data_IF_841731962481
#
_entry.id   IF_841731962481
#
_cell.length_a   1.000
_cell.length_b   1.000
_cell.length_c   1.000
_cell.angle_alpha   90.00
_cell.angle_beta   90.00
_cell.angle_gamma   90.00
#
_symmetry.space_group_name_H-M   'P 1'
#
loop_
_entity.id
_entity.type
_entity.pdbx_description
1 polymer ?
#
# COMPACT_ATOMS: atom_id res chain seq x y z
N UNK A 1 -0.10 18.07 -22.50
CA UNK A 1 -0.31 19.12 -21.61
C UNK A 1 -0.18 18.31 -20.13
N UNK A 2 1.11 18.44 -19.22
CA UNK A 2 0.87 17.57 -18.12
C UNK A 2 0.29 18.42 -16.79
N UNK A 3 -0.77 17.44 -16.36
CA UNK A 3 -1.48 18.26 -15.04
C UNK A 3 -0.42 18.01 -14.17
N UNK A 4 -0.82 19.35 -13.70
CA UNK A 4 0.13 19.76 -12.65
C UNK A 4 -0.66 19.47 -11.33
N UNK A 5 -0.50 18.16 -10.45
CA UNK A 5 -0.66 17.65 -8.82
C UNK A 5 -1.05 18.81 -8.01
N UNK A 6 -1.78 19.16 -7.61
CA UNK A 6 -1.85 20.28 -6.36
C UNK A 6 -0.85 19.88 -5.20
N UNK A 7 0.08 20.47 -4.94
CA UNK A 7 0.94 20.13 -3.68
C UNK A 7 0.49 19.42 -2.46
N UNK A 8 -0.25 20.28 -2.12
CA UNK A 8 -1.08 19.80 -1.04
C UNK A 8 -2.26 18.38 -0.73
N UNK A 9 -2.62 17.79 -2.46
CA UNK A 9 -2.92 16.82 -2.74
C UNK A 9 -1.99 15.70 -2.29
N UNK A 10 -0.98 16.07 -2.42
CA UNK A 10 0.07 14.81 -2.41
C UNK A 10 0.93 14.22 -1.12
N UNK A 11 0.36 13.07 -0.85
CA UNK A 11 0.92 12.49 0.30
C UNK A 11 2.62 12.01 -0.12
N UNK A 12 4.10 12.16 0.20
CA UNK A 12 5.02 11.99 0.07
C UNK A 12 5.75 11.18 1.67
N UNK A 13 7.07 10.80 1.17
CA UNK A 13 7.78 10.57 2.47
C UNK A 13 7.03 9.89 3.45
N UNK A 14 6.96 10.47 5.13
CA UNK A 14 6.41 10.11 6.52
C UNK A 14 5.31 11.01 6.59
N UNK A 15 4.17 10.34 7.22
CA UNK A 15 2.79 10.53 7.63
C UNK A 15 3.16 10.37 9.40
N UNK A 16 3.53 11.29 10.28
CA UNK A 16 3.96 11.24 11.45
C UNK A 16 3.06 12.03 12.64
N UNK A 17 1.76 12.12 11.84
CA UNK A 17 0.26 12.76 12.72
C UNK A 17 -0.89 11.81 12.31
N UNK A 18 -2.09 11.93 12.90
CA UNK A 18 -3.13 11.35 12.22
C UNK A 18 -3.54 12.14 11.46
N UNK A 19 -3.89 11.19 10.29
CA UNK A 19 -4.30 12.34 8.91
C UNK A 19 -5.59 11.34 8.27
N UNK A 20 -6.36 12.68 7.85
CA UNK A 20 -7.39 12.42 7.04
C UNK A 20 -7.79 12.26 6.06
N UNK A 21 -7.92 11.44 5.03
CA UNK A 21 -8.37 11.40 3.91
C UNK A 21 -9.50 11.73 3.50
N UNK A 22 -9.75 12.74 3.01
CA UNK A 22 -11.35 12.78 2.83
C UNK A 22 -12.01 12.32 1.20
N UNK A 23 -13.38 11.95 1.06
CA UNK A 23 -13.86 11.44 0.03
C UNK A 23 -14.21 12.80 -0.89
N UNK A 24 -13.57 14.31 -0.51
CA UNK A 24 -13.97 15.26 -1.55
C UNK A 24 -13.45 15.66 -2.78
N UNK A 25 -12.20 14.71 -2.76
CA UNK A 25 -11.29 14.80 -4.00
C UNK A 25 -10.29 14.05 -3.90
N UNK A 26 -9.27 13.67 -4.73
CA UNK A 26 -8.86 12.98 -5.35
C UNK A 26 -7.17 13.17 -4.75
N UNK A 27 -6.52 12.33 -3.71
CA UNK A 27 -5.49 12.07 -3.28
C UNK A 27 -4.60 11.45 -4.11
N UNK A 28 -3.11 11.55 -4.20
CA UNK A 28 -2.07 11.41 -4.70
C UNK A 28 -1.14 11.12 -3.77
N UNK A 29 -0.12 9.64 -4.16
CA UNK A 29 0.81 9.61 -3.67
C UNK A 29 2.22 9.16 -4.35
N UNK A 30 2.73 9.59 -3.53
CA UNK A 30 4.48 9.84 -4.83
C UNK A 30 5.36 9.14 -3.82
N UNK A 31 5.85 8.11 -4.59
CA UNK A 31 6.72 7.16 -4.29
C UNK A 31 5.95 6.52 -2.94
N UNK A 32 7.25 5.96 -2.01
CA UNK A 32 6.95 4.96 -0.60
C UNK A 32 6.50 5.91 0.26
N UNK A 33 5.01 6.27 1.02
CA UNK A 33 4.92 6.83 1.58
C UNK A 33 5.21 5.95 3.29
N UNK A 34 5.02 6.66 3.68
CA UNK A 34 5.37 5.76 5.50
C UNK A 34 4.53 6.52 6.60
N UNK A 35 3.69 5.86 7.00
CA UNK A 35 2.32 6.03 8.36
C UNK A 35 3.52 5.94 9.44
N UNK A 36 3.67 6.29 10.25
CA UNK A 36 4.68 6.16 11.24
C UNK A 36 4.31 6.93 12.81
N UNK A 37 4.70 7.03 13.68
CA UNK A 37 4.94 7.49 14.70
C UNK A 37 4.07 7.16 16.02
N UNK A 38 3.35 5.58 15.42
CA UNK A 38 2.27 5.60 16.35
C UNK A 38 0.74 5.95 15.62
N UNK A 39 1.17 6.50 14.61
CA UNK A 39 -0.16 7.61 14.32
C UNK A 39 -1.11 6.89 13.17
N UNK A 40 -2.41 6.96 12.70
CA UNK A 40 -3.06 6.64 12.03
C UNK A 40 -3.58 6.90 10.73
N UNK A 41 -3.32 7.08 9.76
CA UNK A 41 -4.03 7.59 8.79
C UNK A 41 -5.35 6.68 8.16
N UNK A 42 -6.27 7.84 8.21
CA UNK A 42 -7.75 6.95 8.13
C UNK A 42 -7.98 7.71 6.27
N UNK A 43 -8.72 7.41 5.96
CA UNK A 43 -8.85 7.62 4.88
C UNK A 43 -10.70 6.78 4.68
N UNK A 44 -11.72 8.12 4.40
CA UNK A 44 -12.90 8.14 4.62
C UNK A 44 -13.15 7.00 3.00
N UNK A 45 -14.74 6.55 3.40
CA UNK A 45 -15.27 5.59 2.00
C UNK A 45 -15.87 6.56 0.99
N UNK A 46 -15.40 5.65 -0.20
CA UNK A 46 -15.40 6.37 -1.46
C UNK A 46 -13.82 7.17 -1.94
N UNK A 47 -13.39 7.51 -0.74
CA UNK A 47 -12.10 8.21 -1.42
C UNK A 47 -11.37 7.36 -2.63
N UNK A 48 -10.86 8.01 -3.70
CA UNK A 48 -10.06 7.61 -4.47
C UNK A 48 -8.45 8.34 -4.23
N UNK A 49 -7.63 7.18 -4.19
CA UNK A 49 -6.30 7.63 -4.12
C UNK A 49 -5.35 7.02 -5.50
N UNK A 50 -4.60 8.19 -6.07
CA UNK A 50 -3.72 8.39 -7.13
C UNK A 50 -2.76 7.70 -6.84
N UNK A 51 -1.94 6.50 -7.73
CA UNK A 51 -0.68 6.64 -7.56
C UNK A 51 0.11 7.39 -8.31
N UNK A 52 0.92 8.01 -8.39
CA UNK A 52 1.92 9.16 -9.10
C UNK A 52 2.88 7.67 -9.51
N UNK A 53 3.33 7.46 -10.71
CA UNK A 53 4.16 6.64 -11.15
C UNK A 53 5.28 7.37 -11.30
N UNK A 54 6.53 6.72 -10.53
CA UNK A 54 7.73 7.00 -10.60
C UNK A 54 8.90 6.33 -11.69
N UNK A 55 9.34 7.13 -12.85
CA UNK A 55 10.48 6.15 -13.47
C UNK A 55 11.31 5.93 -12.11
N UNK A 56 11.74 4.26 -12.69
CA UNK A 56 12.99 4.04 -11.95
C UNK A 56 13.94 3.64 -12.97
N UNK A 57 15.14 3.81 -12.76
CA UNK A 57 15.93 3.60 -13.36
C UNK A 57 16.39 1.86 -13.83
N UNK A 58 15.92 1.41 -12.80
CA UNK A 58 15.98 -0.35 -12.92
C UNK A 58 14.52 -1.34 -12.79
N UNK A 59 13.45 -0.50 -13.13
CA UNK A 59 11.89 -1.14 -13.40
C UNK A 59 11.62 -1.45 -12.30
N UNK A 60 12.11 -0.85 -10.90
CA UNK A 60 11.35 -1.36 -9.54
C UNK A 60 10.13 -0.54 -9.29
N UNK A 61 9.52 -1.36 -8.22
CA UNK A 61 8.17 -0.75 -7.72
C UNK A 61 8.15 0.74 -6.95
N UNK A 62 7.36 1.14 -7.45
CA UNK A 62 8.11 2.59 -7.61
C UNK A 62 7.28 3.65 -6.56
N UNK A 63 5.65 2.97 -6.23
CA UNK A 63 5.32 3.89 -5.28
C UNK A 63 3.95 3.19 -4.33
N UNK A 64 4.00 3.11 -3.13
CA UNK A 64 3.37 2.67 -2.40
C UNK A 64 3.07 3.11 -0.86
N UNK A 65 2.83 2.28 0.43
CA UNK A 65 2.00 2.57 1.12
C UNK A 65 3.05 1.84 2.01
N UNK A 66 3.53 1.98 3.21
CA UNK A 66 3.90 0.98 4.33
C UNK A 66 3.15 1.68 5.57
N UNK A 67 2.99 0.57 6.28
CA UNK A 67 2.35 1.01 7.70
C UNK A 67 3.04 0.55 8.97
N UNK A 68 4.22 1.65 9.13
CA UNK A 68 5.46 1.03 10.43
C UNK A 68 4.40 0.47 11.86
N UNK A 69 5.71 -0.31 11.95
CA UNK A 69 5.22 -0.93 13.57
C UNK A 69 4.34 0.47 14.54
N UNK A 70 3.23 -0.25 15.36
CA UNK A 70 2.93 0.79 16.07
C UNK A 70 1.46 1.44 15.42
N UNK A 71 2.51 2.17 14.45
CA UNK A 71 1.35 3.20 13.17
C UNK A 71 -0.12 2.16 12.74
N UNK A 72 -1.68 2.97 12.46
CA UNK A 72 -2.82 2.33 11.46
C UNK A 72 -3.21 2.89 10.46
N UNK A 73 -3.58 1.95 9.74
CA UNK A 73 -4.40 2.13 8.33
C UNK A 73 -5.85 2.06 8.82
N UNK A 74 -6.74 3.18 8.40
CA UNK A 74 -8.34 2.62 8.78
C UNK A 74 -8.74 3.09 7.49
N UNK A 75 -9.41 2.49 6.52
CA UNK A 75 -9.62 2.32 4.85
C UNK A 75 -10.76 1.48 5.07
N UNK A 76 -11.90 2.37 5.65
CA UNK A 76 -12.78 1.28 6.29
C UNK A 76 -14.11 2.24 4.62
N UNK A 77 -13.88 1.33 3.53
CA UNK A 77 -15.13 1.66 2.58
C UNK A 77 -16.43 0.67 2.72
N UNK A 78 -17.43 1.04 2.16
CA UNK A 78 -18.38 -0.06 1.59
C UNK A 78 -18.60 -0.33 0.27
N UNK A 79 -19.50 -1.62 0.48
CA UNK A 79 -20.05 -2.06 -0.90
C UNK A 79 -20.14 -0.64 -2.13
N UNK A 80 -21.05 0.11 -1.45
CA UNK A 80 -21.56 1.21 -2.56
C UNK A 80 -20.20 2.57 -2.27
N UNK A 81 -19.56 2.11 -1.74
CA UNK A 81 -18.61 3.55 -1.74
C UNK A 81 -16.65 3.11 -1.34
N UNK A 82 -16.53 1.90 -2.01
CA UNK A 82 -15.04 1.46 -1.86
C UNK A 82 -13.70 2.84 -2.37
N UNK A 83 -13.00 2.40 -1.15
CA UNK A 83 -11.58 2.77 -1.46
C UNK A 83 -10.76 2.87 -2.46
N UNK A 84 -10.60 3.01 -2.95
CA UNK A 84 -10.04 3.27 -4.54
C UNK A 84 -8.21 3.35 -4.44
N UNK A 85 -7.06 3.19 -4.74
CA UNK A 85 -6.32 2.75 -5.14
C UNK A 85 -6.18 2.75 -6.50
N UNK A 86 -5.71 3.64 -7.22
CA UNK A 86 -5.96 3.67 -8.58
C UNK A 86 -3.96 4.45 -9.50
N UNK A 87 -3.33 3.45 -10.03
CA UNK A 87 -2.36 4.01 -10.69
C UNK A 87 -2.84 5.20 -11.55
N UNK A 88 -2.32 6.05 -11.61
CA UNK A 88 -2.01 7.56 -12.29
C UNK A 88 -1.53 7.03 -13.78
N UNK A 89 -2.71 7.50 -15.08
CA UNK A 89 -2.18 6.92 -16.59
C UNK A 89 -0.69 7.86 -16.23
N UNK A 90 0.23 7.46 -17.03
CA UNK A 90 1.68 7.87 -17.37
C UNK A 90 1.15 8.41 -18.76
N UNK A 91 1.03 9.66 -19.56
CA UNK A 91 1.04 9.33 -21.40
C UNK A 91 2.42 9.51 -21.66
N UNK A 92 2.92 7.94 -21.01
CA UNK A 92 4.73 7.54 -21.64
C UNK A 92 4.29 6.56 -21.17
N UNK A 93 5.01 5.65 -21.95
CA UNK A 93 5.09 3.75 -21.43
C UNK A 93 6.38 3.80 -20.56
N UNK A 94 6.29 4.70 -19.69
CA UNK A 94 6.97 4.15 -18.51
C UNK A 94 6.19 3.48 -16.94
N UNK A 95 6.23 1.97 -17.37
CA UNK A 95 5.51 0.75 -17.10
C UNK A 95 6.16 0.71 -15.50
N UNK A 96 4.80 0.05 -14.72
CA UNK A 96 5.20 -0.21 -12.95
C UNK A 96 5.36 0.99 -12.01
N UNK A 97 4.12 1.37 -11.91
CA UNK A 97 3.55 2.25 -11.00
C UNK A 97 3.05 1.85 -9.45
N UNK A 98 2.88 0.91 -9.35
CA UNK A 98 2.47 -0.28 -8.01
C UNK A 98 3.61 -0.97 -7.33
N UNK A 99 3.54 -1.13 -6.14
CA UNK A 99 4.10 -1.99 -5.14
C UNK A 99 3.04 -2.44 -4.06
N UNK A 100 2.53 -1.84 -3.71
CA UNK A 100 1.46 -2.47 -2.53
C UNK A 100 0.94 -1.41 -1.06
N UNK A 101 0.30 -2.15 -0.51
CA UNK A 101 0.33 -1.70 0.87
C UNK A 101 0.86 -2.33 1.96
N UNK A 102 2.01 -2.23 2.58
CA UNK A 102 2.78 -3.36 3.42
C UNK A 102 1.99 -3.02 4.81
N UNK A 103 1.46 -3.84 6.13
CA UNK A 103 1.49 -3.76 6.84
C UNK A 103 2.43 -4.04 7.70
N UNK A 104 3.23 -3.31 8.75
CA UNK A 104 4.16 -4.25 9.41
C UNK A 104 3.59 -3.87 10.99
N UNK A 105 3.70 -5.08 11.61
CA UNK A 105 2.86 -5.81 12.82
C UNK A 105 4.06 -5.80 13.79
N UNK A 106 2.97 -5.77 15.18
CA UNK A 106 3.84 -5.97 16.29
C UNK A 106 3.52 -7.30 16.94
N UNK A 107 3.04 -8.21 16.35
CA UNK A 107 2.79 -9.71 17.04
C UNK A 107 3.73 -10.61 16.38
N UNK A 108 3.68 -11.58 16.82
CA UNK A 108 5.14 -12.69 17.14
C UNK A 108 5.32 -13.21 15.13
N UNK A 109 6.45 -12.89 15.01
CA UNK A 109 6.58 -13.90 14.04
C UNK A 109 8.43 -14.24 13.81
N UNK A 110 8.43 -15.29 13.38
CA UNK A 110 10.06 -15.91 13.35
C UNK A 110 10.72 -15.56 12.56
N UNK A 111 10.52 -14.66 11.09
CA UNK A 111 10.97 -14.00 9.79
C UNK A 111 12.10 -13.75 10.19
N UNK A 112 11.71 -12.24 11.53
CA UNK A 112 12.60 -11.67 11.48
C UNK A 112 12.46 -10.38 10.36
N UNK A 113 13.37 -8.90 10.19
CA UNK A 113 12.80 -7.97 9.48
C UNK A 113 12.65 -8.56 7.80
N UNK A 114 11.91 -7.38 7.29
CA UNK A 114 11.50 -8.00 5.86
C UNK A 114 13.60 -7.60 5.23
N UNK A 115 14.42 -8.27 4.66
CA UNK A 115 15.64 -7.89 4.29
C UNK A 115 15.11 -6.78 3.33
N UNK A 116 16.21 -5.81 2.99
CA UNK A 116 16.28 -4.87 1.87
C UNK A 116 16.47 -5.56 0.29
N UNK A 117 17.09 -6.81 0.12
CA UNK A 117 17.19 -6.86 -0.96
C UNK A 117 15.72 -7.52 -1.41
N UNK A 118 14.92 -8.18 -0.35
CA UNK A 118 13.37 -8.33 -1.05
C UNK A 118 12.36 -7.18 -0.68
N UNK A 119 12.54 -6.28 -0.07
CA UNK A 119 11.63 -4.97 0.41
C UNK A 119 11.86 -4.37 -0.89
N UNK A 120 10.45 -4.19 -1.42
CA UNK A 120 9.98 -2.90 -2.69
C UNK A 120 10.46 -1.45 -2.51
N UNK A 121 10.78 -0.89 -0.90
CA UNK A 121 11.36 0.03 -0.67
C UNK A 121 13.18 0.35 -0.89
N UNK A 122 13.33 -0.99 -1.12
CA UNK A 122 14.79 -1.03 -1.23
C UNK A 122 15.88 -0.94 0.49
N UNK A 123 15.00 -0.56 1.63
CA UNK A 123 15.68 -0.85 2.99
C UNK A 123 14.44 -1.73 3.33
N UNK A 124 15.15 -2.34 4.71
CA UNK A 124 15.04 -3.13 5.69
C UNK A 124 13.58 -2.65 6.60
N UNK A 125 12.77 -3.82 6.35
CA UNK A 125 11.47 -3.36 7.11
C UNK A 125 11.04 -3.79 8.53
N UNK A 126 11.58 -3.41 9.08
CA UNK A 126 10.82 -4.15 11.09
C UNK A 126 9.44 -3.79 10.60
N UNK A 127 9.06 -5.95 11.34
CA UNK A 127 8.10 -6.16 12.25
C UNK A 127 7.88 -7.46 12.77
N UNK A 128 7.00 -7.46 13.41
CA UNK A 128 7.47 -8.74 14.67
C UNK A 128 6.90 -7.96 16.21
N UNK A 129 7.00 -8.84 17.13
CA UNK A 129 7.09 -8.33 18.33
C UNK A 129 6.51 -9.27 19.73
N UNK A 130 5.58 -8.54 20.64
CA UNK A 130 4.91 -10.09 21.04
C UNK A 130 3.57 -9.62 21.65
N UNK A 131 3.00 -9.00 20.39
CA UNK A 131 1.46 -8.69 20.84
C UNK A 131 0.45 -9.61 20.04
N UNK A 132 0.31 -10.15 20.38
CA UNK A 132 -0.85 -11.33 19.75
C UNK A 132 -2.23 -10.35 19.00
N UNK A 133 -2.59 -9.53 20.53
CA UNK A 133 -3.35 -9.06 19.52
C UNK A 133 -3.35 -7.37 18.86
N UNK A 134 -2.10 -7.14 18.31
CA UNK A 134 -1.99 -6.16 17.70
C UNK A 134 -2.83 -5.80 16.89
N UNK A 135 -2.79 -4.62 15.93
CA UNK A 135 -3.72 -4.16 15.67
C UNK A 135 -3.38 -2.87 14.06
N UNK A 136 -2.97 -3.66 13.40
CA UNK A 136 -1.98 -2.44 11.73
C UNK A 136 -3.04 -1.47 11.70
N UNK A 137 -4.41 -1.86 11.53
CA UNK A 137 -5.50 -1.12 10.76
C UNK A 137 -6.64 -2.07 10.47
N UNK A 138 -7.40 -1.39 9.59
CA UNK A 138 -8.33 -2.01 8.87
C UNK A 138 -8.76 -1.55 7.12
N UNK A 139 -8.84 -2.28 6.47
CA UNK A 139 -8.82 -2.18 5.03
C UNK A 139 -10.04 -2.95 4.45
N UNK A 140 -11.40 -2.54 4.63
CA UNK A 140 -12.43 -2.86 3.92
C UNK A 140 -12.83 -2.38 3.00
N UNK A 141 -13.54 -3.07 2.35
CA UNK A 141 -14.00 -2.85 0.77
C UNK A 141 -13.15 -1.72 -0.04
N UNK A 142 -11.67 -2.01 -0.24
CA UNK A 142 -11.17 -1.96 -0.73
C UNK A 142 -10.74 -2.18 -1.97
N UNK A 143 -10.60 -1.36 -3.25
CA UNK A 143 -10.11 -1.87 -4.05
C UNK A 143 -8.49 -1.34 -4.97
N UNK A 144 -7.77 -2.06 -5.70
CA UNK A 144 -7.01 -1.79 -5.96
C UNK A 144 -6.55 -2.18 -7.11
N UNK A 145 -6.46 -1.14 -8.39
CA UNK A 145 -6.61 -1.23 -9.92
C UNK A 145 -5.04 -1.07 -10.34
N UNK A 146 -4.35 -1.98 -10.67
CA UNK A 146 -3.03 -2.12 -11.74
C UNK A 146 -3.08 -1.65 -12.73
N UNK A 147 -2.23 -1.25 -13.38
CA UNK A 147 -2.28 -1.16 -14.83
C UNK A 147 -1.54 -2.65 -15.26
N UNK A 148 -2.32 -2.65 -16.70
CA UNK A 148 -2.21 -3.83 -17.62
C UNK A 148 -0.69 -3.95 -18.10
N UNK A 149 0.13 -2.83 -18.37
CA UNK A 149 1.38 -2.62 -18.46
C UNK A 149 2.12 -3.33 -17.90
N UNK A 150 1.88 -3.43 -16.13
CA UNK A 150 2.66 -4.23 -15.13
C UNK A 150 3.40 -5.87 -15.94
N UNK A 151 4.88 -5.77 -16.24
CA UNK A 151 5.70 -6.40 -16.36
C UNK A 151 5.97 -7.13 -15.50
N UNK A 152 5.36 -8.05 -14.47
CA UNK A 152 6.64 -8.94 -13.57
C UNK A 152 7.60 -9.74 -14.02
N UNK A 153 8.89 -8.73 -13.74
CA UNK A 153 9.88 -9.29 -13.92
C UNK A 153 10.37 -9.95 -12.86
N UNK A 154 11.38 -11.30 -13.24
CA UNK A 154 12.03 -11.73 -11.96
C UNK A 154 12.55 -11.12 -10.76
N UNK A 155 11.98 -10.64 -9.72
CA UNK A 155 12.77 -10.24 -8.81
C UNK A 155 12.58 -10.80 -7.62
N UNK A 156 13.38 -10.83 -6.69
CA UNK A 156 13.32 -11.11 -5.05
C UNK A 156 12.67 -10.19 -4.19
N UNK A 157 12.09 -9.13 -4.81
CA UNK A 157 11.23 -7.88 -4.23
C UNK A 157 9.59 -8.36 -4.18
N UNK A 158 9.29 -8.19 -3.39
CA UNK A 158 7.27 -8.31 -3.23
C UNK A 158 7.09 -8.00 -3.89
N UNK A 159 6.18 -8.38 -4.87
CA UNK A 159 5.03 -8.42 -5.96
C UNK A 159 3.99 -7.14 -5.62
N UNK A 160 3.45 -6.12 -6.20
CA UNK A 160 2.31 -5.95 -6.24
C UNK A 160 1.28 -6.40 -5.53
N UNK A 161 0.76 -5.80 -4.50
CA UNK A 161 0.11 -6.25 -3.56
C UNK A 161 -0.08 -5.73 -2.07
N UNK A 162 -0.99 -6.79 -1.36
CA UNK A 162 -1.43 -6.38 -0.05
C UNK A 162 -0.68 -7.41 0.91
N UNK A 163 0.09 -6.89 2.25
CA UNK A 163 0.76 -7.52 2.86
C UNK A 163 0.78 -7.18 4.29
N UNK A 164 0.53 -8.41 4.66
CA UNK A 164 0.28 -8.58 6.45
C UNK A 164 1.57 -9.26 6.86
N UNK A 165 2.59 -8.48 7.44
CA UNK A 165 3.90 -8.92 8.04
C UNK A 165 3.78 -8.81 9.64
N UNK A 166 3.74 -9.88 10.56
CA UNK A 166 3.49 -9.71 11.50
C UNK A 166 2.10 -9.02 12.01
N UNK A 167 1.52 -8.79 11.88
CA UNK A 167 0.12 -8.89 11.91
C UNK A 167 -0.48 -9.18 12.97
N UNK A 168 -0.91 -8.36 14.36
CA UNK A 168 -1.87 -9.32 14.99
C UNK A 168 -3.33 -9.54 14.50
N UNK A 169 -4.52 -10.32 15.47
CA UNK A 169 -5.99 -10.91 15.58
C UNK A 169 -6.39 -9.78 15.14
N UNK A 170 -6.23 -8.42 15.42
CA UNK A 170 -7.22 -7.06 15.36
C UNK A 170 -7.12 -6.74 14.09
N UNK A 171 -6.13 -6.85 13.43
CA UNK A 171 -5.83 -6.13 12.07
C UNK A 171 -6.81 -7.09 11.16
N UNK A 172 -7.60 -6.41 10.34
CA UNK A 172 -9.05 -6.99 9.56
C UNK A 172 -8.88 -6.28 7.86
N UNK A 173 -8.70 -7.75 7.13
CA UNK A 173 -8.74 -7.27 5.77
C UNK A 173 -9.97 -7.91 5.27
N UNK A 174 -10.98 -6.83 4.99
CA UNK A 174 -12.26 -7.36 4.10
C UNK A 174 -12.75 -6.87 2.88
N UNK A 175 -13.56 -7.58 1.78
CA UNK A 175 -13.43 -7.32 0.59
C UNK A 175 -12.49 -6.83 -0.21
N UNK A 176 -11.14 -6.67 0.24
CA UNK A 176 -10.30 -6.12 -0.57
C UNK A 176 -9.67 -7.33 -1.75
N UNK A 177 -9.91 -6.42 -2.86
CA UNK A 177 -9.39 -6.89 -4.33
C UNK A 177 -8.10 -6.12 -5.14
N UNK A 178 -7.71 -6.76 -5.34
CA UNK A 178 -6.39 -6.33 -6.23
C UNK A 178 -6.79 -6.53 -8.03
N UNK A 179 -7.07 -5.55 -8.72
CA UNK A 179 -7.26 -6.27 -9.84
C UNK A 179 -6.05 -5.71 -11.03
N UNK A 180 -5.52 -6.48 -11.64
CA UNK A 180 -4.63 -5.97 -12.79
C UNK A 180 -6.10 -5.51 -14.00
N UNK A 181 -5.43 -4.19 -15.01
CA UNK A 181 -6.73 -3.72 -15.86
C UNK A 181 -7.27 -4.64 -16.97
N UNK A 182 -7.97 -5.36 -16.96
CA UNK A 182 -8.22 -6.51 -18.26
C UNK A 182 -7.76 -7.70 -17.91
N UNK A 183 -7.68 -8.41 -17.21
CA UNK A 183 -7.26 -9.00 -15.46
C UNK A 183 -7.78 -9.53 -14.41
N UNK A 184 -8.92 -9.94 -14.03
CA UNK A 184 -9.10 -10.05 -12.69
C UNK A 184 -8.01 -11.44 -11.94
N UNK A 185 -7.73 -10.76 -11.32
CA UNK A 185 -7.21 -12.28 -10.30
C UNK A 185 -7.58 -11.62 -8.92
N UNK A 186 -7.91 -13.18 -8.77
CA UNK A 186 -8.57 -13.34 -6.77
C UNK A 186 -7.25 -13.05 -6.05
N UNK A 187 -7.62 -12.30 -5.04
CA UNK A 187 -5.86 -11.93 -4.18
C UNK A 187 -6.00 -13.57 -3.58
N UNK A 188 -4.09 -13.70 -4.21
CA UNK A 188 -3.40 -14.74 -3.44
C UNK A 188 -3.49 -14.80 -2.10
N UNK A 189 -3.68 -15.77 -1.25
CA UNK A 189 -3.36 -15.65 0.06
C UNK A 189 -2.34 -15.12 0.74
N UNK A 190 -2.58 -15.31 2.30
CA UNK A 190 -0.86 -15.47 3.21
C UNK A 190 -0.27 -16.32 2.09
N UNK A 191 0.53 -15.43 2.12
CA UNK A 191 2.22 -16.34 2.11
C UNK A 191 2.04 -17.41 3.25
N UNK A 192 2.14 -18.58 3.10
CA UNK A 192 2.94 -19.44 3.86
C UNK A 192 4.12 -19.04 4.27
N UNK A 193 4.75 -18.70 5.53
CA UNK A 193 5.65 -18.55 5.61
C UNK A 193 6.60 -19.72 5.42
N UNK A 194 7.61 -19.71 5.00
CA UNK A 194 8.54 -21.12 4.89
C UNK A 194 8.77 -21.67 6.28
#
# INVERSE_FOLDING_TARGET
MMQVVPGKDTLHNIISENTLLTNEHIWYIDGWVYVANETTLTIEPGTTIRLLPRPTSANEYATGLVITRGARINAAGTPYSPVKFVVAPTGKENKLGWSGIILLGSSPDISGPLPASQSPTGISLAYGGNLMKDSSGVLKHVRITLPDSLTRKKSNKLPAGVYMLGTGSKTKLEYVVVEQAGKQQKVAGTLPLP
#
